data_IF_904214667936
#
_entry.id   IF_904214667936
#
_cell.length_a   1.000
_cell.length_b   1.000
_cell.length_c   1.000
_cell.angle_alpha   90.00
_cell.angle_beta   90.00
_cell.angle_gamma   90.00
#
_symmetry.space_group_name_H-M   'P 1'
#
loop_
_entity.id
_entity.type
_entity.pdbx_description
1 polymer ?
#
# COMPACT_ATOMS: atom_id res chain seq x y z
N UNK A 1 -4.61 -16.87 26.37
CA UNK A 1 -3.51 -16.51 25.26
C UNK A 1 -4.63 -15.99 24.38
N UNK A 2 -4.40 -15.32 23.32
CA UNK A 2 -4.52 -14.28 22.11
C UNK A 2 -4.27 -15.51 21.06
N UNK A 3 -5.73 -15.76 20.51
CA UNK A 3 -5.59 -16.39 19.33
C UNK A 3 -4.92 -15.46 18.08
N UNK A 4 -4.11 -16.74 17.17
CA UNK A 4 -4.13 -16.18 15.94
C UNK A 4 -3.74 -15.16 14.85
N UNK A 5 -5.59 -15.24 15.07
CA UNK A 5 -5.92 -13.51 14.15
C UNK A 5 -5.87 -12.81 15.18
N UNK A 6 -6.14 -12.33 16.47
CA UNK A 6 -6.14 -11.48 17.70
C UNK A 6 -4.75 -10.93 17.45
N UNK A 7 -3.45 -11.68 17.46
CA UNK A 7 -2.17 -11.30 17.09
C UNK A 7 -1.76 -10.57 15.38
N UNK A 8 -2.74 -11.03 14.83
CA UNK A 8 -2.63 -10.69 13.17
C UNK A 8 -2.83 -9.04 13.21
N UNK A 9 -4.33 -9.00 13.77
CA UNK A 9 -5.39 -8.00 13.80
C UNK A 9 -3.98 -6.94 14.81
N UNK A 10 -3.60 -7.45 16.07
CA UNK A 10 -2.75 -6.41 17.12
C UNK A 10 -2.04 -5.66 16.16
N UNK A 11 -1.21 -6.59 14.99
CA UNK A 11 0.19 -6.06 14.08
C UNK A 11 -0.36 -5.09 13.11
N UNK A 12 -1.01 -5.14 12.21
CA UNK A 12 -1.94 -4.90 11.32
C UNK A 12 -2.33 -3.08 11.58
N UNK A 13 -3.35 -2.72 12.97
CA UNK A 13 -3.33 -1.64 13.49
C UNK A 13 -2.08 -0.80 14.08
N UNK A 14 -1.07 -1.79 15.12
CA UNK A 14 0.13 -1.09 15.09
C UNK A 14 0.90 -1.11 13.54
N UNK A 15 1.39 -1.44 13.21
CA UNK A 15 1.72 -0.83 11.86
C UNK A 15 1.10 0.54 11.17
N UNK A 16 0.01 0.05 10.97
CA UNK A 16 -0.80 1.14 10.15
C UNK A 16 -0.86 2.63 11.04
N UNK A 17 -1.18 2.18 12.09
CA UNK A 17 -0.77 3.85 13.22
C UNK A 17 0.73 4.20 12.91
N UNK A 18 1.67 3.31 13.12
CA UNK A 18 2.62 3.86 12.97
C UNK A 18 3.87 4.41 11.85
N UNK A 19 2.98 4.05 10.29
CA UNK A 19 3.09 4.44 8.96
C UNK A 19 2.29 6.12 8.61
N UNK A 20 1.23 5.94 9.49
CA UNK A 20 0.25 7.07 9.66
C UNK A 20 1.11 8.00 10.11
N UNK A 21 1.54 7.64 11.55
CA UNK A 21 2.23 8.59 12.40
C UNK A 21 3.86 9.02 11.40
N UNK A 22 4.16 8.43 10.72
CA UNK A 22 5.38 8.67 9.56
C UNK A 22 4.80 9.48 8.79
N UNK A 23 3.74 9.10 8.32
CA UNK A 23 3.62 9.78 6.84
C UNK A 23 2.78 11.34 7.09
N UNK A 24 2.47 11.74 8.61
CA UNK A 24 2.09 12.45 9.11
C UNK A 24 3.06 13.72 9.75
N UNK A 25 3.88 13.38 10.28
CA UNK A 25 5.39 14.08 10.61
C UNK A 25 6.06 13.98 9.34
N UNK A 26 5.71 13.58 8.39
CA UNK A 26 6.35 13.56 6.90
C UNK A 26 6.14 14.87 5.79
N UNK A 27 5.11 15.14 6.08
CA UNK A 27 3.38 15.70 5.69
C UNK A 27 2.90 15.44 4.43
N UNK A 28 3.30 14.30 4.40
CA UNK A 28 2.21 13.25 3.20
C UNK A 28 1.21 12.76 3.32
N UNK A 29 0.46 12.77 4.69
CA UNK A 29 -0.86 13.03 5.53
C UNK A 29 -1.03 13.88 6.48
N UNK A 30 -2.33 13.80 6.52
CA UNK A 30 -2.42 14.80 7.71
C UNK A 30 -3.59 14.03 8.59
N UNK A 31 -3.05 12.76 9.42
CA UNK A 31 -3.17 12.46 10.35
C UNK A 31 -4.40 11.40 10.13
N UNK A 32 -4.75 11.31 9.04
CA UNK A 32 -6.19 10.09 8.76
C UNK A 32 -6.16 9.53 7.74
N UNK A 33 -6.33 7.99 7.37
CA UNK A 33 -6.22 7.63 6.54
C UNK A 33 -7.12 7.46 5.70
N UNK A 34 -7.41 7.95 4.15
CA UNK A 34 -8.38 8.17 3.05
C UNK A 34 -8.59 7.05 2.57
N UNK A 35 -9.83 6.66 2.02
CA UNK A 35 -9.48 5.65 1.73
C UNK A 35 -11.32 5.58 1.11
N UNK A 36 -11.84 4.35 0.03
CA UNK A 36 -12.49 4.58 -0.59
C UNK A 36 -13.38 2.95 -1.21
N UNK A 37 -13.89 2.72 -0.59
CA UNK A 37 -15.06 1.39 -0.86
C UNK A 37 -14.49 0.90 -1.85
N UNK A 38 -14.87 1.21 -3.29
CA UNK A 38 -14.27 1.39 -4.64
C UNK A 38 -12.52 0.19 -5.04
N UNK A 39 -12.03 1.35 -3.94
CA UNK A 39 -10.27 1.55 -3.80
C UNK A 39 -10.20 -0.31 -3.32
N UNK A 40 -10.48 -0.15 -2.17
CA UNK A 40 -10.74 -1.81 -1.42
C UNK A 40 -10.85 -2.87 -2.04
N UNK A 41 -11.99 -2.69 -2.81
CA UNK A 41 -12.51 -3.50 -4.04
C UNK A 41 -11.26 -4.23 -4.73
N UNK A 42 -10.86 -2.84 -5.66
CA UNK A 42 -9.86 -3.17 -6.25
C UNK A 42 -8.52 -3.99 -5.97
N UNK A 43 -8.38 -3.65 -4.39
CA UNK A 43 -7.01 -4.50 -4.21
C UNK A 43 -7.74 -5.73 -3.86
N UNK A 44 -8.98 -6.42 -3.21
CA UNK A 44 -9.12 -7.51 -3.19
C UNK A 44 -9.25 -8.31 -4.78
N UNK A 45 -9.26 -7.81 -5.82
CA UNK A 45 -9.35 -8.16 -6.89
C UNK A 45 -7.98 -8.50 -7.19
N UNK A 46 -6.58 -7.42 -7.21
CA UNK A 46 -5.52 -7.68 -7.55
C UNK A 46 -4.44 -8.07 -6.94
N UNK A 47 -5.21 -8.12 -5.38
CA UNK A 47 -3.81 -8.59 -4.46
C UNK A 47 -3.75 -10.19 -4.69
N UNK A 48 -4.40 -11.31 -4.96
CA UNK A 48 -3.10 -12.59 -5.52
C UNK A 48 -2.56 -12.95 -6.32
N UNK A 49 -2.78 -11.43 -7.47
CA UNK A 49 -1.67 -11.60 -8.37
C UNK A 49 -0.11 -10.77 -7.99
N UNK A 50 -0.75 -9.81 -6.96
CA UNK A 50 0.31 -9.14 -6.86
C UNK A 50 1.17 -10.09 -5.24
N UNK A 51 0.38 -10.69 -5.01
CA UNK A 51 1.05 -11.47 -3.67
C UNK A 51 1.46 -12.57 -4.23
N UNK A 52 1.61 -12.98 -5.34
CA UNK A 52 2.32 -13.89 -6.23
C UNK A 52 4.12 -13.73 -6.73
N UNK A 53 4.43 -12.41 -7.21
CA UNK A 53 5.01 -11.69 -7.55
C UNK A 53 5.95 -11.55 -6.16
N UNK A 54 4.82 -10.59 -5.14
CA UNK A 54 5.60 -10.26 -3.58
C UNK A 54 6.71 -11.39 -3.25
N UNK A 55 6.05 -12.49 -2.93
CA UNK A 55 6.42 -13.58 -2.58
C UNK A 55 7.27 -13.93 -3.10
N UNK A 56 7.61 -13.92 -4.47
CA UNK A 56 8.84 -14.50 -5.17
C UNK A 56 10.29 -13.91 -5.22
N UNK A 57 9.68 -12.66 -4.80
CA UNK A 57 10.48 -11.38 -4.83
C UNK A 57 11.45 -10.88 -3.22
N UNK A 58 10.88 -11.41 -2.47
CA UNK A 58 10.40 -10.63 -0.87
C UNK A 58 12.59 -10.78 -0.52
N UNK A 59 12.53 -11.76 -0.46
CA UNK A 59 13.66 -12.49 -0.15
C UNK A 59 14.95 -11.72 -0.53
N UNK A 60 14.84 -11.50 -2.16
CA UNK A 60 16.25 -10.84 -2.83
C UNK A 60 15.60 -9.31 -2.25
N UNK A 61 14.57 -8.78 -2.60
CA UNK A 61 13.84 -7.34 -2.82
C UNK A 61 12.83 -6.85 -1.63
N UNK A 62 13.04 -6.80 -0.40
CA UNK A 62 11.99 -6.60 0.13
C UNK A 62 11.25 -5.22 0.44
N UNK A 63 12.19 -4.67 0.50
CA UNK A 63 11.85 -2.84 -0.27
C UNK A 63 11.34 -2.45 -1.22
N UNK A 64 11.58 -3.08 -2.18
CA UNK A 64 11.33 -3.15 -3.22
C UNK A 64 9.38 -3.53 -3.41
N UNK A 65 9.25 -4.55 -2.62
CA UNK A 65 7.99 -5.33 -3.06
C UNK A 65 7.53 -4.41 -1.88
N UNK A 66 7.04 -3.77 -0.88
CA UNK A 66 6.37 -3.12 -0.21
C UNK A 66 6.40 -1.74 -0.79
N UNK A 67 7.13 -1.59 -1.45
CA UNK A 67 7.06 -0.16 -2.31
C UNK A 67 5.98 -0.19 -3.23
N UNK A 68 6.29 -0.95 -4.26
CA UNK A 68 5.64 -1.55 -5.44
C UNK A 68 4.16 -1.77 -4.41
N UNK A 69 3.47 -2.09 -3.60
CA UNK A 69 2.41 -2.30 -2.99
C UNK A 69 1.83 -0.99 -2.77
N UNK A 70 2.67 -0.24 -2.62
CA UNK A 70 2.21 1.02 -2.11
C UNK A 70 2.25 1.67 -3.71
N UNK A 71 3.27 1.80 -4.39
CA UNK A 71 2.99 2.46 -6.09
C UNK A 71 1.38 2.15 -6.22
N UNK A 72 1.13 0.96 -6.33
CA UNK A 72 -0.13 0.25 -7.02
C UNK A 72 -1.34 0.98 -5.90
N UNK A 73 -1.12 1.08 -4.63
CA UNK A 73 -2.23 2.17 -4.33
C UNK A 73 -2.36 2.98 -4.61
N UNK A 74 -1.23 3.92 -4.88
CA UNK A 74 -1.58 5.45 -5.66
C UNK A 74 -1.81 5.20 -7.21
N UNK A 75 -1.32 4.48 -7.95
CA UNK A 75 -2.05 3.89 -9.20
C UNK A 75 -3.17 3.90 -9.20
N UNK A 76 -4.23 3.19 -8.33
CA UNK A 76 -5.31 2.88 -8.07
C UNK A 76 -6.37 3.77 -7.68
N UNK A 77 -5.82 5.06 -6.58
CA UNK A 77 -6.35 5.91 -5.89
C UNK A 77 -6.52 7.10 -7.57
N UNK A 78 -5.47 7.24 -8.25
CA UNK A 78 -4.99 7.91 -9.21
C UNK A 78 -5.82 8.13 -10.70
N UNK A 79 -6.15 6.78 -10.86
CA UNK A 79 -7.41 6.24 -11.80
C UNK A 79 -8.67 6.22 -11.29
N UNK A 80 -8.67 6.26 -9.78
CA UNK A 80 -10.20 6.30 -9.27
C UNK A 80 -10.50 7.88 -9.68
N UNK A 81 -10.11 8.65 -9.32
CA UNK A 81 -10.26 10.17 -9.47
C UNK A 81 -10.53 10.41 -11.16
N UNK A 82 -9.76 9.77 -11.81
CA UNK A 82 -9.62 9.98 -13.21
C UNK A 82 -10.99 9.73 -14.26
N UNK A 83 -11.24 8.49 -13.74
CA UNK A 83 -12.36 7.47 -14.67
C UNK A 83 -12.20 6.69 -14.09
N UNK A 84 -13.01 6.17 -13.31
CA UNK A 84 -13.12 5.00 -12.19
C UNK A 84 -14.40 3.76 -13.64
N UNK A 85 -14.97 4.18 -14.05
CA UNK A 85 -15.88 3.35 -15.27
C UNK A 85 -14.84 2.90 -15.79
N UNK A 86 -13.96 3.96 -16.25
CA UNK A 86 -12.98 3.07 -17.10
C UNK A 86 -12.14 2.18 -16.84
N UNK A 87 -10.93 2.35 -15.43
CA UNK A 87 -9.98 1.86 -14.75
C UNK A 87 -10.36 0.39 -14.13
N UNK A 88 -11.70 0.23 -13.63
CA UNK A 88 -12.03 -0.27 -12.11
C UNK A 88 -11.81 -1.82 -12.96
N UNK A 89 -11.91 -2.73 -14.39
CA UNK A 89 -11.57 -3.50 -14.70
C UNK A 89 -10.38 -4.14 -15.00
N UNK A 90 -9.32 -2.89 -15.13
CA UNK A 90 -8.10 -3.54 -15.85
C UNK A 90 -7.51 -4.35 -14.71
N UNK A 91 -6.61 -5.44 -15.53
CA UNK A 91 -5.94 -6.51 -15.31
C UNK A 91 -5.06 -5.83 -14.46
N UNK A 92 -4.34 -7.06 -13.60
CA UNK A 92 -2.73 -6.49 -12.89
C UNK A 92 -1.78 -6.47 -14.19
N UNK A 93 -1.76 -6.82 -14.86
CA UNK A 93 -0.26 -6.50 -15.82
C UNK A 93 -0.82 -5.50 -16.53
N UNK A 94 -1.87 -4.49 -16.74
CA UNK A 94 -1.83 -3.02 -16.92
C UNK A 94 -0.41 -2.20 -15.45
N UNK A 95 -0.24 -2.47 -14.50
CA UNK A 95 0.16 -1.87 -13.49
C UNK A 95 1.74 -2.35 -13.53
N UNK A 96 1.73 -3.40 -14.25
CA UNK A 96 3.55 -4.09 -14.22
C UNK A 96 3.58 -3.15 -15.91
N UNK A 97 5.10 -3.31 -15.48
CA UNK A 97 6.01 -2.62 -16.88
C UNK A 97 6.34 -3.82 -17.74
N UNK A 98 7.49 -3.25 -18.22
CA UNK A 98 7.68 -4.29 -19.73
C UNK A 98 8.50 -5.54 -19.61
N UNK A 99 9.30 -5.82 -18.24
CA UNK A 99 9.66 -6.85 -17.57
C UNK A 99 8.61 -7.21 -16.38
N UNK A 100 7.25 -6.92 -16.63
CA UNK A 100 6.84 -7.27 -15.38
C UNK A 100 6.72 -6.87 -13.86
N UNK A 101 7.36 -7.49 -12.85
CA UNK A 101 7.07 -7.04 -11.75
C UNK A 101 8.19 -6.15 -11.80
N UNK A 102 9.54 -6.43 -11.85
CA UNK A 102 10.88 -5.50 -12.27
C UNK A 102 10.72 -4.42 -12.49
N UNK A 103 9.77 -3.66 -13.51
CA UNK A 103 9.50 -2.24 -13.52
C UNK A 103 8.24 -1.76 -13.23
N UNK A 104 7.41 -2.23 -12.48
CA UNK A 104 6.19 -2.16 -11.81
C UNK A 104 6.21 -0.78 -11.22
N UNK A 105 7.50 -0.26 -10.37
CA UNK A 105 7.39 1.10 -9.87
C UNK A 105 7.65 2.12 -11.06
N UNK A 106 8.82 1.95 -11.92
CA UNK A 106 8.98 3.34 -13.38
C UNK A 106 7.95 3.12 -13.90
N UNK A 107 7.22 2.08 -14.34
CA UNK A 107 5.74 2.53 -14.87
C UNK A 107 4.67 3.04 -14.62
N UNK A 108 4.52 2.46 -13.16
CA UNK A 108 3.68 3.66 -12.46
C UNK A 108 4.46 4.82 -12.21
N UNK A 109 5.18 5.34 -11.80
CA UNK A 109 5.50 6.31 -11.41
C UNK A 109 5.74 7.43 -12.65
N UNK A 110 6.71 7.07 -13.42
CA UNK A 110 6.53 7.79 -15.15
C UNK A 110 5.42 7.73 -16.34
N UNK A 111 4.52 6.35 -16.22
CA UNK A 111 3.71 6.35 -17.36
C UNK A 111 2.13 6.59 -16.83
N UNK A 112 2.01 6.19 -15.39
CA UNK A 112 0.67 6.44 -15.05
C UNK A 112 0.17 7.79 -14.12
N UNK A 113 1.30 7.25 -12.98
CA UNK A 113 1.30 8.81 -12.09
C UNK A 113 2.03 10.24 -13.04
N UNK A 114 2.64 9.96 -13.56
CA UNK A 114 3.52 10.91 -14.19
C UNK A 114 3.86 12.10 -13.05
N UNK A 115 4.68 11.51 -11.98
CA UNK A 115 5.21 11.93 -10.92
C UNK A 115 6.28 11.54 -10.17
N UNK A 116 7.09 11.20 -10.57
CA UNK A 116 8.07 10.37 -10.09
C UNK A 116 8.94 11.37 -8.61
N UNK A 117 9.00 11.96 -9.08
CA UNK A 117 9.59 13.64 -8.11
C UNK A 117 8.98 13.47 -6.98
N UNK A 118 7.58 13.06 -6.15
CA UNK A 118 6.78 13.19 -5.41
C UNK A 118 6.69 11.76 -5.04
N UNK A 119 6.56 10.76 -5.96
CA UNK A 119 6.01 9.46 -5.71
C UNK A 119 7.07 8.43 -5.08
N UNK A 120 8.72 8.46 -5.67
CA UNK A 120 9.38 7.75 -5.68
C UNK A 120 10.02 8.41 -4.04
N UNK A 121 10.16 9.79 -3.41
CA UNK A 121 11.09 9.58 -1.79
C UNK A 121 9.70 9.12 -1.22
N UNK A 122 8.42 9.84 -0.81
CA UNK A 122 7.22 9.22 -0.11
C UNK A 122 6.94 7.77 -0.24
N UNK A 123 7.49 6.75 -1.26
CA UNK A 123 7.69 4.99 -1.14
C UNK A 123 8.37 4.31 -0.78
N UNK A 124 9.39 5.40 -0.65
CA UNK A 124 10.85 5.14 -0.36
C UNK A 124 10.74 4.81 1.48
N UNK A 125 10.31 6.21 1.48
CA UNK A 125 10.29 6.41 3.43
C UNK A 125 9.29 5.39 3.54
N UNK A 126 8.09 5.36 3.21
CA UNK A 126 6.60 4.28 3.94
C UNK A 126 7.53 2.99 3.99
N UNK A 127 8.50 2.28 2.55
CA UNK A 127 8.85 0.88 2.77
C UNK A 127 9.66 0.58 3.65
N UNK A 128 10.69 1.69 3.57
CA UNK A 128 11.70 1.38 4.87
C UNK A 128 11.81 1.35 6.49
N UNK A 129 10.18 2.16 6.56
CA UNK A 129 9.33 2.04 7.76
C UNK A 129 9.39 0.54 7.79
N UNK A 130 8.18 0.36 6.58
CA UNK A 130 7.42 -0.77 6.98
C UNK A 130 8.16 -2.13 7.03
N UNK A 131 9.34 -2.19 6.59
CA UNK A 131 10.17 -3.28 6.77
C UNK A 131 11.00 -3.45 7.73
N UNK A 132 11.20 -2.25 8.32
CA UNK A 132 12.39 -2.13 9.57
C UNK A 132 10.90 -2.49 10.80
N UNK A 133 9.52 -2.40 10.11
CA UNK A 133 8.70 -2.29 11.61
C UNK A 133 8.43 -4.32 11.48
N UNK A 134 8.42 -4.95 10.11
CA UNK A 134 8.34 -6.16 9.59
C UNK A 134 9.36 -7.06 10.63
N UNK A 135 10.29 -6.93 10.96
CA UNK A 135 11.45 -7.29 10.73
C UNK A 135 11.23 -7.37 12.27
N UNK A 136 11.41 -6.13 13.19
CA UNK A 136 11.05 -5.85 14.53
C UNK A 136 10.37 -7.29 14.90
N UNK A 137 9.10 -6.90 14.41
CA UNK A 137 7.64 -7.85 15.06
C UNK A 137 8.50 -9.21 14.38
N UNK A 138 8.96 -9.69 13.27
CA UNK A 138 9.03 -10.96 13.23
C UNK A 138 9.83 -11.65 13.67
N UNK A 139 9.46 -12.92 15.15
CA UNK A 139 10.74 -13.52 15.50
C UNK A 139 11.08 -14.59 14.90
N UNK A 140 10.49 -15.19 14.48
CA UNK A 140 10.88 -16.39 12.77
C UNK A 140 10.76 -16.14 11.78
N UNK A 141 11.63 -15.83 11.32
CA UNK A 141 11.55 -16.53 9.23
C UNK A 141 10.95 -17.67 9.08
N UNK A 142 10.10 -17.75 7.88
CA UNK A 142 9.80 -18.85 7.57
C UNK A 142 8.49 -19.63 8.11
N UNK A 143 7.91 -18.80 8.92
CA UNK A 143 6.73 -19.27 9.63
C UNK A 143 5.52 -18.91 9.01
N UNK A 144 4.71 -19.85 9.36
CA UNK A 144 3.17 -18.96 8.95
C UNK A 144 2.83 -18.32 9.53
N UNK A 145 3.04 -17.64 10.88
CA UNK A 145 3.10 -15.78 11.12
C UNK A 145 3.34 -15.27 10.24
N UNK A 146 5.09 -15.19 10.17
CA UNK A 146 5.85 -14.40 9.40
C UNK A 146 5.44 -14.13 8.20
N UNK A 147 4.29 -15.02 7.64
CA UNK A 147 4.21 -15.33 6.14
C UNK A 147 2.87 -14.33 6.30
N UNK A 148 1.84 -14.37 7.22
CA UNK A 148 0.76 -13.89 7.38
C UNK A 148 1.12 -12.30 8.06
N UNK A 149 2.11 -11.73 8.53
CA UNK A 149 2.57 -10.20 9.02
C UNK A 149 3.22 -10.05 7.68
N UNK A 150 3.76 -10.38 6.81
CA UNK A 150 4.18 -9.85 5.64
C UNK A 150 3.21 -9.39 4.64
N UNK A 151 1.75 -10.77 4.18
CA UNK A 151 1.17 -10.36 3.61
C UNK A 151 0.26 -8.76 4.51
N UNK A 152 -0.06 -9.31 5.62
CA UNK A 152 -0.34 -7.30 6.14
C UNK A 152 0.06 -6.55 5.76
N UNK A 153 1.51 -6.69 5.99
CA UNK A 153 2.36 -5.57 5.67
C UNK A 153 1.89 -4.93 3.75
N UNK A 154 2.29 -5.78 3.20
CA UNK A 154 1.57 -5.84 1.83
C UNK A 154 0.39 -4.57 1.62
N UNK A 155 -0.62 -5.35 2.20
CA UNK A 155 -2.07 -5.00 2.03
C UNK A 155 -1.82 -2.81 2.73
N UNK A 156 -1.48 -2.85 3.80
CA UNK A 156 -1.03 -1.67 4.70
C UNK A 156 -0.70 -1.09 3.73
N UNK A 157 1.20 -1.45 3.18
CA UNK A 157 1.61 -0.71 2.24
C UNK A 157 0.86 -0.16 0.97
N UNK A 158 -0.28 -0.98 0.46
CA UNK A 158 -0.87 -0.39 -0.33
C UNK A 158 -1.86 0.64 -0.28
N UNK A 159 -2.66 0.62 0.86
CA UNK A 159 -3.60 1.26 1.74
C UNK A 159 -3.12 2.30 2.13
N UNK A 160 -1.83 2.58 2.52
CA UNK A 160 -0.74 3.76 2.58
C UNK A 160 -0.60 4.84 1.16
N UNK A 161 -0.03 4.34 0.52
CA UNK A 161 0.16 4.77 -0.70
C UNK A 161 -1.39 5.19 -1.29
N UNK A 162 -2.29 4.98 -1.35
CA UNK A 162 -3.61 4.99 -1.86
C UNK A 162 -3.77 6.50 -1.20
N UNK A 163 -3.84 6.29 0.52
CA UNK A 163 -4.09 7.09 0.80
C UNK A 163 -3.16 8.66 0.64
N UNK A 164 -1.60 8.42 0.48
CA UNK A 164 -1.14 9.48 0.03
C UNK A 164 -1.77 9.80 -1.25
N UNK A 165 -1.60 9.47 -2.22
CA UNK A 165 -2.45 9.67 -3.59
C UNK A 165 -3.72 10.70 -3.33
N UNK A 166 -4.64 9.77 -2.59
CA UNK A 166 -6.11 10.65 -2.66
C UNK A 166 -5.77 11.85 -1.56
N UNK A 167 -4.95 12.35 -0.71
CA UNK A 167 -4.29 13.65 -0.25
C UNK A 167 -3.75 14.26 -1.07
N UNK A 168 -3.57 14.40 -1.86
CA UNK A 168 -2.48 14.93 -3.06
C UNK A 168 -2.88 15.30 -4.11
N UNK A 169 -4.16 14.74 -4.05
CA UNK A 169 -5.41 15.16 -5.09
C UNK A 169 -6.52 15.67 -4.56
N UNK A 170 -6.33 16.04 -3.44
CA UNK A 170 -6.81 17.22 -2.60
C UNK A 170 -8.35 16.66 -1.97
N UNK A 171 -8.26 15.07 -1.75
CA UNK A 171 -9.56 14.57 -0.86
C UNK A 171 -9.07 15.27 0.68
N UNK A 172 -10.26 15.62 1.53
CA UNK A 172 -9.79 15.08 2.98
C UNK A 172 -10.87 14.58 3.35
N UNK A 173 -10.71 14.07 4.65
CA UNK A 173 -11.92 13.13 5.61
C UNK A 173 -12.70 14.68 6.60
N UNK A 174 -13.54 14.61 6.20
CA UNK A 174 -15.04 15.66 6.66
C UNK A 174 -15.81 14.53 7.47
N UNK A 175 -15.45 14.82 8.73
CA UNK A 175 -16.64 14.41 10.06
C UNK A 175 -17.92 15.04 9.86
N UNK A 176 -18.95 13.91 8.91
CA UNK A 176 -20.37 14.74 8.69
C UNK A 176 -20.65 14.47 10.00
N UNK A 177 -21.86 15.47 10.99
CA UNK A 177 -22.17 15.66 12.03
C UNK A 177 -23.76 15.48 11.25
N UNK A 178 -24.25 14.74 11.25
CA UNK A 178 -25.48 14.06 11.57
C UNK A 178 -26.23 14.61 12.57
N UNK A 179 -26.53 15.88 12.28
CA UNK A 179 -27.31 16.73 13.43
C UNK A 179 -28.82 16.01 14.20
N UNK A 180 -28.67 15.87 14.97
CA UNK A 180 -29.64 15.36 15.67
C UNK A 180 -31.14 16.15 15.59
#
# INVERSE_FOLDING_TARGET
MPTEQSTVDKYKNDLTANLLETCTGSGLLKGKLLASPDIDEAWMRLAPSFYGDAVRNFNAYPEYCLACAGYLGMAIAYLWDKDWAKYQDFPYSFFQGERGFDDMDDHITDNILKDRKHSVPAMQTCSANAYHFLMRECTEPGTAEAYQFFLVTVEVMFKIGAAIELGRLGYKYEKVNLGN
#
